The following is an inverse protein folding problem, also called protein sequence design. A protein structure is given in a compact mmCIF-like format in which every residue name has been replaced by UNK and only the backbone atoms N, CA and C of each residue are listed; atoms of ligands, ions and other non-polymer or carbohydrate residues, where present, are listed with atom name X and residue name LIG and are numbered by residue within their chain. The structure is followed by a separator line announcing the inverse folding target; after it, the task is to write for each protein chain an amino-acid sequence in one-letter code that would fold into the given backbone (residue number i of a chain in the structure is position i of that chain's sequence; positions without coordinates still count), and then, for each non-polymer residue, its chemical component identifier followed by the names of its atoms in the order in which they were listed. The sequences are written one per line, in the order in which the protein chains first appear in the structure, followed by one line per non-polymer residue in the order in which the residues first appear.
data_IF_553244195030
#
_entry.id   IF_553244195030
#
_cell.length_a   1.000
_cell.length_b   1.000
_cell.length_c   1.000
_cell.angle_alpha   90.00
_cell.angle_beta   90.00
_cell.angle_gamma   90.00
#
_symmetry.space_group_name_H-M   'P 1'
#
loop_
_entity.id
_entity.type
_entity.pdbx_description
1 polymer ?
#
# COMPACT_ATOMS: atom_id res chain seq x y z
N UNK A 1 -19.06 4.61 -27.77
CA UNK A 1 -18.41 4.58 -26.37
C UNK A 1 -18.73 4.49 -25.38
N UNK A 2 -19.42 3.58 -23.92
CA UNK A 2 -19.84 4.29 -23.37
C UNK A 2 -18.71 4.88 -22.23
N UNK A 3 -19.27 5.92 -21.93
CA UNK A 3 -18.83 6.80 -20.95
C UNK A 3 -18.93 6.21 -19.51
N UNK A 4 -17.88 5.89 -18.76
CA UNK A 4 -17.96 5.79 -17.22
C UNK A 4 -17.78 6.84 -16.67
N UNK A 5 -18.42 7.36 -15.85
CA UNK A 5 -19.15 8.61 -14.82
C UNK A 5 -18.84 8.93 -13.63
N UNK A 6 -17.98 8.88 -12.78
CA UNK A 6 -18.13 9.00 -11.45
C UNK A 6 -19.15 9.93 -10.68
N UNK A 7 -19.80 9.35 -9.93
CA UNK A 7 -21.24 10.34 -9.21
C UNK A 7 -20.56 11.23 -8.35
N UNK A 8 -20.60 12.38 -8.75
CA UNK A 8 -20.14 13.72 -8.35
C UNK A 8 -20.49 13.33 -6.27
N UNK A 9 -20.38 12.35 -5.84
CA UNK A 9 -20.39 12.13 -4.10
C UNK A 9 -18.48 11.12 -3.82
N UNK A 10 -18.15 11.66 -4.49
CA UNK A 10 -16.69 11.10 -4.27
C UNK A 10 -16.22 11.40 -2.07
N UNK A 11 -16.50 10.98 -1.40
CA UNK A 11 -16.23 11.20 -0.15
C UNK A 11 -14.22 10.78 -0.60
N UNK A 12 -14.05 11.56 -0.36
CA UNK A 12 -12.18 11.00 -0.40
C UNK A 12 -12.49 9.96 1.18
N UNK A 13 -12.33 8.52 0.55
CA UNK A 13 -11.86 7.55 1.47
C UNK A 13 -10.48 7.84 1.80
N UNK A 14 -9.93 8.24 3.24
CA UNK A 14 -9.00 8.08 3.53
C UNK A 14 -8.69 6.60 3.23
N UNK A 15 -7.53 6.28 2.32
CA UNK A 15 -6.69 5.15 2.05
C UNK A 15 -6.17 5.44 3.36
N UNK A 16 -6.57 4.42 4.31
CA UNK A 16 -5.67 3.87 5.25
C UNK A 16 -4.63 2.90 4.99
N UNK A 17 -3.24 2.59 4.87
CA UNK A 17 -2.97 2.15 4.53
C UNK A 17 -2.99 0.74 4.50
N UNK A 18 -3.14 -0.43 3.67
CA UNK A 18 -4.11 -1.58 4.02
C UNK A 18 -2.96 -2.30 5.17
N UNK A 19 -3.22 -3.01 5.92
CA UNK A 19 -3.03 -3.82 6.76
C UNK A 19 -2.13 -5.20 6.12
N UNK A 20 -2.72 -5.58 4.65
CA UNK A 20 -2.12 -6.44 4.08
C UNK A 20 -0.99 -6.20 3.20
N UNK A 21 -0.56 -4.67 3.71
CA UNK A 21 1.29 -4.32 2.85
C UNK A 21 1.86 -4.56 3.92
N UNK A 22 1.70 -5.48 4.66
CA UNK A 22 3.18 -5.84 5.77
C UNK A 22 3.95 -6.79 5.73
N UNK A 23 5.11 -6.39 5.58
CA UNK A 23 6.19 -7.94 5.13
C UNK A 23 6.64 -8.18 6.27
N UNK A 24 6.27 -9.84 6.30
CA UNK A 24 6.63 -11.01 7.58
C UNK A 24 8.36 -10.83 7.32
N UNK A 25 8.72 -10.65 8.77
CA UNK A 25 9.96 -10.78 9.19
C UNK A 25 9.98 -12.23 10.31
N UNK A 26 11.42 -12.86 9.56
CA UNK A 26 11.83 -14.25 10.48
C UNK A 26 13.00 -14.03 11.28
N UNK A 27 12.96 -12.77 11.27
CA UNK A 27 14.39 -12.16 12.21
C UNK A 27 14.62 -12.51 13.46
N UNK A 28 14.08 -11.67 14.07
CA UNK A 28 13.78 -11.26 15.58
C UNK A 28 12.38 -10.75 16.51
N UNK A 29 12.35 -10.51 17.78
CA UNK A 29 10.96 -10.66 18.53
C UNK A 29 10.84 -9.10 17.74
N UNK A 30 11.17 -8.70 18.15
CA UNK A 30 11.05 -7.04 17.54
C UNK A 30 10.37 -7.01 16.37
N UNK A 31 11.41 -7.33 15.46
CA UNK A 31 11.07 -7.32 14.45
C UNK A 31 9.56 -7.74 14.30
N UNK A 32 9.31 -8.66 14.84
CA UNK A 32 7.85 -9.50 14.59
C UNK A 32 7.16 -8.73 14.87
N UNK A 33 7.12 -8.28 16.41
CA UNK A 33 6.31 -7.53 16.57
C UNK A 33 5.56 -5.66 15.71
N UNK A 34 7.07 -5.47 15.23
CA UNK A 34 6.77 -4.05 14.33
C UNK A 34 6.23 -5.06 13.01
N UNK A 35 6.31 -5.96 12.32
CA UNK A 35 5.29 -6.83 11.57
C UNK A 35 3.33 -6.56 12.43
N UNK A 36 3.75 -7.22 13.22
CA UNK A 36 2.00 -7.36 13.58
C UNK A 36 1.88 -5.80 14.23
N UNK A 37 2.26 -5.04 14.27
CA UNK A 37 2.06 -3.15 14.74
C UNK A 37 1.45 -2.93 13.31
N UNK A 38 2.56 -3.23 11.91
CA UNK A 38 2.01 -2.44 10.84
C UNK A 38 0.76 -3.62 10.33
N UNK A 39 0.38 -4.99 10.49
CA UNK A 39 -0.03 -5.90 10.10
C UNK A 39 -1.71 -4.75 11.01
N UNK A 40 -1.43 -4.77 11.97
CA UNK A 40 -3.23 -3.85 12.64
C UNK A 40 -3.35 -2.44 12.17
N UNK A 41 -2.38 -1.72 11.30
CA UNK A 41 -2.40 -0.56 11.10
C UNK A 41 -1.99 0.30 12.15
N UNK A 42 -1.15 -0.12 13.17
CA UNK A 42 -1.38 1.07 14.61
C UNK A 42 -0.20 1.65 14.61
N UNK A 43 -0.66 2.94 14.32
CA UNK A 43 -0.17 4.42 14.47
C UNK A 43 0.28 4.62 15.52
N UNK A 44 0.35 3.86 16.67
CA UNK A 44 0.74 4.47 18.11
C UNK A 44 2.03 4.90 18.39
N UNK A 45 2.71 6.29 18.90
CA UNK A 45 4.12 6.27 19.41
C UNK A 45 4.73 4.81 19.81
N UNK A 46 4.11 3.90 20.66
CA UNK A 46 4.84 2.72 20.91
C UNK A 46 4.74 1.61 19.87
N UNK A 47 4.16 1.33 19.27
CA UNK A 47 4.21 1.25 17.77
C UNK A 47 5.76 1.54 17.01
N UNK A 48 5.40 2.70 16.58
CA UNK A 48 6.60 3.27 16.14
C UNK A 48 8.54 2.90 16.74
N UNK A 49 8.08 3.43 17.95
CA UNK A 49 9.23 3.03 19.28
C UNK A 49 9.51 1.40 19.18
N UNK A 50 8.90 0.57 18.59
CA UNK A 50 9.09 -0.94 18.80
C UNK A 50 10.00 -1.40 18.14
N UNK A 51 9.04 -1.29 16.42
CA UNK A 51 9.69 -0.94 15.07
C UNK A 51 11.41 -0.44 15.09
N UNK A 52 11.37 0.73 15.61
CA UNK A 52 12.52 1.54 15.84
C UNK A 52 13.25 0.52 16.47
N UNK A 53 12.94 0.32 17.75
CA UNK A 53 14.31 -0.36 18.39
C UNK A 53 14.61 -2.20 17.95
N UNK A 54 13.61 -2.59 16.75
CA UNK A 54 13.97 -4.13 16.19
C UNK A 54 15.19 -3.54 14.72
N UNK A 55 15.42 -2.20 14.35
CA UNK A 55 16.18 -1.31 13.38
C UNK A 55 17.42 -1.48 14.41
N UNK A 56 17.54 -0.83 15.73
CA UNK A 56 18.63 -0.81 16.32
C UNK A 56 19.17 -1.58 17.08
N UNK A 57 18.27 -2.62 17.70
CA UNK A 57 18.92 -3.55 18.97
C UNK A 57 19.08 -5.17 18.07
N UNK A 58 18.44 -5.34 17.35
CA UNK A 58 18.30 -6.46 16.48
C UNK A 58 19.32 -6.49 14.90
N UNK A 59 19.79 -7.44 15.14
CA UNK A 59 21.26 -8.05 14.15
C UNK A 59 20.10 -8.87 13.10
N UNK A 60 19.70 -8.13 12.32
CA UNK A 60 18.39 -8.63 11.19
C UNK A 60 19.70 -8.97 9.98
N UNK A 61 19.09 -10.01 9.10
CA UNK A 61 19.57 -10.51 7.99
C UNK A 61 18.80 -9.33 7.17
N UNK A 62 19.78 -9.11 5.40
CA UNK A 62 18.84 -7.74 4.52
C UNK A 62 18.25 -7.96 4.27
N UNK A 63 17.19 -9.25 4.05
CA UNK A 63 15.80 -9.34 3.81
C UNK A 63 15.07 -8.94 4.82
N UNK A 64 15.39 -9.46 6.18
CA UNK A 64 13.97 -8.61 7.40
C UNK A 64 14.68 -7.59 7.81
N UNK A 65 15.64 -7.14 7.31
CA UNK A 65 16.01 -5.57 7.84
C UNK A 65 15.41 -4.78 6.55
N UNK A 66 15.30 -4.86 5.56
CA UNK A 66 14.41 -4.34 4.30
C UNK A 66 12.59 -4.52 4.54
N UNK A 67 12.35 -5.72 5.07
CA UNK A 67 11.29 -6.00 5.83
C UNK A 67 10.31 -4.82 6.55
N UNK A 68 11.72 -4.75 7.72
CA UNK A 68 11.12 -4.14 8.97
C UNK A 68 11.56 -2.59 8.37
N UNK A 69 11.84 -1.69 7.25
CA UNK A 69 11.77 -0.88 7.31
C UNK A 69 10.41 -0.50 7.04
N UNK A 70 9.76 -1.36 5.94
CA UNK A 70 8.58 -1.86 5.20
C UNK A 70 7.57 -1.39 6.38
N UNK A 71 7.48 -2.53 7.02
CA UNK A 71 6.51 -2.60 8.35
C UNK A 71 6.53 -1.11 9.01
N UNK A 72 7.87 -0.69 9.01
CA UNK A 72 7.53 0.73 10.28
C UNK A 72 7.48 2.06 9.25
N UNK A 73 7.66 2.36 7.87
CA UNK A 73 6.73 3.03 6.91
C UNK A 73 5.39 3.10 7.11
N UNK A 74 4.81 1.76 7.07
CA UNK A 74 3.42 1.47 7.23
C UNK A 74 2.70 2.18 8.94
N UNK A 75 3.56 1.52 9.48
CA UNK A 75 3.23 2.12 10.80
C UNK A 75 3.10 3.88 10.95
N UNK A 76 4.49 4.49 10.26
CA UNK A 76 4.43 5.81 10.08
C UNK A 76 3.19 6.52 9.30
N UNK A 77 2.90 5.98 8.07
CA UNK A 77 1.71 6.25 7.15
C UNK A 77 0.32 6.19 8.20
N UNK A 78 -0.19 5.02 8.76
CA UNK A 78 -0.64 5.07 9.95
C UNK A 78 -0.96 5.99 10.85
N UNK A 79 0.54 6.81 11.53
CA UNK A 79 0.67 7.54 12.56
C UNK A 79 0.20 9.10 11.25
N UNK A 80 0.01 9.13 10.96
CA UNK A 80 -0.06 10.23 9.14
C UNK A 80 1.61 10.73 8.94
N UNK A 81 2.98 10.35 9.55
CA UNK A 81 3.54 10.42 9.32
C UNK A 81 4.21 10.43 8.24
N UNK A 82 3.61 10.73 7.05
CA UNK A 82 4.08 10.62 5.46
C UNK A 82 5.88 10.62 5.20
N UNK A 83 6.38 11.69 5.73
CA UNK A 83 7.79 11.99 4.98
C UNK A 83 8.63 10.76 5.99
N UNK A 84 8.06 10.76 7.25
CA UNK A 84 9.14 9.31 7.78
C UNK A 84 8.99 7.71 7.11
N UNK A 85 7.70 7.69 6.42
CA UNK A 85 7.15 6.74 5.64
C UNK A 85 8.08 6.29 4.51
N UNK A 86 7.83 7.73 3.59
CA UNK A 86 8.38 7.95 2.39
C UNK A 86 10.17 7.52 2.43
N UNK A 87 10.68 7.63 3.58
CA UNK A 87 11.84 7.78 3.75
C UNK A 87 12.62 6.38 4.40
N UNK A 88 11.62 6.06 5.18
CA UNK A 88 11.98 4.18 5.73
C UNK A 88 11.16 3.33 3.89
N UNK A 89 10.28 3.36 3.56
CA UNK A 89 9.76 2.74 1.56
C UNK A 89 11.55 3.08 1.26
N UNK A 90 12.05 4.12 1.01
CA UNK A 90 13.33 4.18 0.35
C UNK A 90 15.02 3.46 0.81
N UNK A 91 14.71 3.39 2.53
CA UNK A 91 15.71 2.60 3.16
C UNK A 91 15.35 1.33 2.68
N UNK A 92 14.12 0.31 2.55
CA UNK A 92 14.37 -0.80 2.12
C UNK A 92 14.44 -1.16 0.81
N UNK A 93 14.10 0.05 0.08
CA UNK A 93 14.74 -0.16 -1.35
C UNK A 93 15.93 0.03 -1.82
N UNK A 94 16.94 0.98 -0.96
CA UNK A 94 18.15 0.46 -1.01
C UNK A 94 18.47 -1.06 -0.42
N UNK A 95 18.27 -1.75 0.01
CA UNK A 95 18.73 -2.25 0.46
C UNK A 95 18.13 -3.52 -0.59
N UNK A 96 16.91 -3.42 -1.11
CA UNK A 96 16.48 -4.46 -1.96
C UNK A 96 15.58 -3.77 -3.22
N UNK A 97 16.10 -3.39 -4.49
CA UNK A 97 15.06 -2.81 -5.60
C UNK A 97 14.78 -3.60 -6.18
N UNK A 98 14.83 -4.68 -5.64
CA UNK A 98 13.84 -5.89 -6.40
C UNK A 98 12.19 -6.24 -5.49
N UNK A 99 12.44 -5.40 -4.04
CA UNK A 99 11.44 -5.78 -2.90
C UNK A 99 9.82 -5.13 -3.15
N UNK A 100 8.76 -6.21 -4.09
CA UNK A 100 7.49 -5.61 -4.72
C UNK A 100 7.12 -5.09 -3.79
N UNK A 101 7.04 -5.29 -1.95
CA UNK A 101 6.02 -4.75 -1.03
C UNK A 101 6.63 -3.48 -0.65
N UNK A 102 8.42 -2.82 -1.13
CA UNK A 102 8.78 -1.31 -1.05
C UNK A 102 8.21 -0.78 -2.24
N UNK A 103 7.73 -1.25 -2.86
CA UNK A 103 7.14 -0.09 -4.63
C UNK A 103 6.07 -0.06 -4.34
N UNK A 104 5.30 -1.19 -3.94
CA UNK A 104 3.55 -1.09 -3.43
C UNK A 104 3.16 0.04 -2.68
N UNK A 105 3.79 0.00 -1.39
CA UNK A 105 3.36 0.51 -0.14
C UNK A 105 3.96 2.06 -0.47
N UNK A 106 5.48 2.53 -1.42
CA UNK A 106 5.76 3.71 -1.96
C UNK A 106 4.61 4.02 -2.69
N UNK A 107 3.91 3.50 -3.43
CA UNK A 107 2.97 3.46 -4.22
C UNK A 107 1.21 3.99 -3.50
N UNK A 108 1.32 3.24 -2.40
CA UNK A 108 0.08 3.88 -1.61
C UNK A 108 0.35 5.02 -0.65
N UNK A 109 1.32 5.41 -0.41
CA UNK A 109 1.89 6.74 -0.03
C UNK A 109 1.31 7.98 -0.97
N UNK A 110 2.05 7.76 -2.50
CA UNK A 110 1.64 8.93 -3.18
C UNK A 110 -0.15 8.57 -3.31
N UNK A 111 -0.68 7.80 -3.40
CA UNK A 111 -2.38 7.68 -3.51
C UNK A 111 -3.04 8.09 -2.17
N UNK A 112 -2.18 8.21 -1.29
CA UNK A 112 -2.76 8.97 0.24
C UNK A 112 -2.67 10.95 0.17
N UNK A 113 -1.52 10.51 -0.89
CA UNK A 113 -1.11 12.17 -0.83
C UNK A 113 -2.01 12.71 -1.96
N UNK A 114 -2.87 11.94 -2.91
CA UNK A 114 -4.26 12.55 -3.82
C UNK A 114 -3.20 12.90 -5.30
N UNK A 115 -1.96 11.61 -5.34
CA UNK A 115 -0.62 11.62 -6.38
C UNK A 115 -0.88 10.45 -7.29
N UNK A 116 -2.38 10.24 -7.48
CA UNK A 116 -2.30 9.07 -8.73
C UNK A 116 -1.43 8.97 -9.84
N UNK A 117 -0.90 10.09 -10.14
CA UNK A 117 0.38 10.20 -11.14
C UNK A 117 1.71 9.71 -10.91
N UNK A 118 1.88 9.92 -9.71
CA UNK A 118 3.29 9.47 -9.25
C UNK A 118 2.87 8.54 -8.85
N UNK A 119 1.94 7.61 -7.66
CA UNK A 119 1.68 6.23 -7.75
C UNK A 119 1.78 5.39 -8.68
N UNK A 120 1.06 5.48 -9.72
CA UNK A 120 1.00 4.49 -10.92
C UNK A 120 2.40 4.34 -11.39
N UNK A 121 3.42 4.53 -11.93
CA UNK A 121 4.47 3.80 -11.76
C UNK A 121 5.27 3.15 -10.92
N UNK A 122 5.11 3.42 -9.52
CA UNK A 122 5.84 3.04 -8.47
C UNK A 122 4.71 1.63 -8.36
N UNK A 123 3.60 1.47 -8.45
CA UNK A 123 2.76 0.32 -8.29
C UNK A 123 2.72 -0.88 -9.16
N UNK A 124 2.91 -0.28 -10.41
CA UNK A 124 3.33 -1.02 -11.72
C UNK A 124 4.60 -1.50 -11.33
N UNK A 125 5.78 -1.28 -10.80
CA UNK A 125 6.78 -1.60 -10.49
C UNK A 125 6.74 -3.00 -9.17
N UNK A 126 6.27 -2.04 -8.43
CA UNK A 126 5.53 -3.56 -7.35
C UNK A 126 4.71 -4.56 -8.55
N UNK A 127 4.44 -4.64 -9.16
CA UNK A 127 3.67 -5.61 -10.24
C UNK A 127 4.63 -6.12 -10.83
N UNK A 128 5.45 -5.68 -11.92
CA UNK A 128 6.57 -6.05 -12.12
C UNK A 128 7.34 -6.69 -11.64
N UNK A 129 8.13 -6.32 -10.37
CA UNK A 129 9.19 -7.03 -9.41
C UNK A 129 8.04 -8.39 -8.71
N UNK A 130 6.64 -8.62 -9.32
CA UNK A 130 6.00 -9.85 -8.46
C UNK A 130 5.41 -9.44 -7.28
N UNK A 131 4.50 -8.72 -6.99
CA UNK A 131 3.94 -8.15 -5.84
C UNK A 131 2.64 -9.79 -5.71
N UNK A 132 3.46 -10.28 -4.63
CA UNK A 132 2.64 -11.50 -3.96
C UNK A 132 0.99 -11.14 -3.77
N UNK A 133 0.53 -10.14 -4.00
CA UNK A 133 -0.90 -9.70 -3.00
C UNK A 133 -1.16 -9.06 -4.27
N UNK A 134 -1.62 -9.81 -5.66
CA UNK A 134 -2.11 -9.63 -6.98
C UNK A 134 -3.31 -8.15 -6.64
N UNK A 135 -4.46 -9.02 -6.20
CA UNK A 135 -5.26 -7.94 -5.72
C UNK A 135 -5.33 -6.93 -5.20
N UNK A 136 -4.27 -6.73 -4.03
CA UNK A 136 -3.80 -5.45 -3.76
C UNK A 136 -3.51 -4.41 -4.71
N UNK A 137 -2.65 -5.00 -5.37
CA UNK A 137 -1.56 -4.19 -6.55
C UNK A 137 -2.77 -3.48 -7.21
N UNK A 138 -3.41 -4.64 -8.05
CA UNK A 138 -4.42 -3.78 -8.62
C UNK A 138 -5.70 -2.95 -8.59
N UNK A 139 -5.83 -3.85 -7.18
CA UNK A 139 -6.77 -2.07 -6.27
C UNK A 139 -5.91 -1.06 -6.31
N UNK A 140 -5.00 -0.97 -5.70
CA UNK A 140 -3.95 0.38 -5.68
C UNK A 140 -4.00 1.24 -7.31
N UNK A 141 -3.78 0.25 -8.18
CA UNK A 141 -3.60 0.90 -9.60
C UNK A 141 -5.03 1.25 -10.19
N UNK A 142 -5.93 0.58 -10.19
CA UNK A 142 -7.66 1.49 -9.76
C UNK A 142 -7.51 2.29 -9.49
N UNK A 143 -7.31 2.59 -8.25
CA UNK A 143 -7.30 3.95 -7.49
C UNK A 143 -6.63 4.97 -7.94
N UNK A 144 -5.48 4.40 -8.76
CA UNK A 144 -4.34 6.14 -9.10
C UNK A 144 -4.80 6.06 -9.97
N UNK A 145 -5.70 5.43 -11.19
CA UNK A 145 -6.35 5.65 -12.28
C UNK A 145 -7.61 6.53 -12.03
N UNK A 146 -7.74 6.22 -11.01
CA UNK A 146 -9.13 6.90 -10.39
C UNK A 146 -8.91 8.67 -10.24
N UNK A 147 -7.71 8.76 -9.59
CA UNK A 147 -6.95 10.09 -9.42
C UNK A 147 -7.01 10.92 -10.25
N UNK A 148 -6.55 10.26 -11.30
CA UNK A 148 -6.02 10.65 -12.76
C UNK A 148 -7.79 10.67 -13.82
N UNK A 149 -8.68 10.67 -13.43
CA UNK A 149 -9.90 10.36 -14.11
C UNK A 149 -10.12 9.30 -15.36
N UNK A 150 -8.98 8.23 -15.15
CA UNK A 150 -9.13 7.57 -16.20
C UNK A 150 -9.82 6.23 -15.50
N UNK A 151 -11.20 6.69 -15.52
CA UNK A 151 -12.19 6.04 -14.58
C UNK A 151 -12.75 4.28 -15.80
N UNK A 152 -12.41 4.58 -17.05
CA UNK A 152 -12.29 2.85 -17.58
C UNK A 152 -11.57 1.69 -17.11
N UNK A 153 -9.67 2.37 -16.92
CA UNK A 153 -8.65 1.73 -16.35
C UNK A 153 -9.20 1.38 -15.08
N UNK A 154 -9.31 2.19 -14.27
CA UNK A 154 -9.30 2.13 -12.97
C UNK A 154 -10.99 0.92 -12.40
N UNK A 155 -12.00 1.13 -13.30
CA UNK A 155 -13.22 0.25 -13.28
C UNK A 155 -12.84 -1.45 -13.58
N UNK A 156 -11.38 -1.18 -14.46
CA UNK A 156 -11.13 -2.58 -15.20
C UNK A 156 -10.36 -3.18 -14.14
N UNK A 157 -9.54 -2.37 -13.16
CA UNK A 157 -8.32 -3.08 -12.27
C UNK A 157 -9.09 -3.48 -11.14
N UNK A 158 -10.27 -2.61 -11.00
CA UNK A 158 -10.90 -2.66 -9.34
C UNK A 158 -11.92 -3.98 -9.42
N UNK A 159 -12.59 -4.41 -10.93
CA UNK A 159 -13.40 -5.54 -11.08
C UNK A 159 -12.20 -6.73 -11.10
N UNK A 160 -10.92 -6.82 -11.57
CA UNK A 160 -9.76 -7.32 -11.46
C UNK A 160 -9.81 -7.83 -9.97
N UNK A 161 -9.46 -6.94 -9.28
CA UNK A 161 -9.03 -7.09 -7.87
C UNK A 161 -10.33 -7.52 -7.26
N UNK A 162 -11.30 -7.51 -7.17
CA UNK A 162 -12.49 -8.49 -6.64
C UNK A 162 -12.76 -9.63 -6.97
N UNK A 163 -12.43 -9.97 -8.18
CA UNK A 163 -12.28 -11.28 -8.82
C UNK A 163 -11.18 -11.69 -8.38
N UNK A 164 -10.12 -11.66 -8.11
CA UNK A 164 -8.96 -11.95 -7.38
C UNK A 164 -9.35 -12.61 -5.62
N UNK A 165 -9.53 -11.38 -5.07
CA UNK A 165 -10.37 -11.42 -3.84
C UNK A 165 -11.43 -11.27 -3.39
N UNK A 166 -12.54 -12.21 -3.67
CA UNK A 166 -14.06 -12.03 -3.42
C UNK A 166 -14.44 -11.80 -2.26
N UNK A 167 -13.83 -12.23 -1.11
CA UNK A 167 -13.99 -12.15 0.43
C UNK A 167 -13.58 -10.27 0.81
N UNK A 168 -12.95 -9.89 -0.11
CA UNK A 168 -12.11 -8.31 0.37
C UNK A 168 -13.38 -7.35 -0.08
N UNK A 169 -13.62 -6.60 0.48
CA UNK A 169 -14.87 -5.87 0.78
C UNK A 169 -14.77 -4.35 0.01
N UNK A 170 -13.57 -4.03 -0.15
CA UNK A 170 -12.89 -2.49 -0.43
C UNK A 170 -12.77 -2.50 -2.03
N UNK A 171 -12.72 -3.61 -2.97
CA UNK A 171 -12.80 -3.08 -4.43
C UNK A 171 -14.31 -3.05 -5.21
N UNK A 172 -15.06 -3.84 -4.20
CA UNK A 172 -16.82 -3.82 -4.32
C UNK A 172 -17.47 -2.62 -3.79
N UNK A 173 -16.89 -1.72 -2.78
CA UNK A 173 -17.08 -0.88 -2.50
C UNK A 173 -17.11 0.54 -2.90
N UNK A 174 -15.61 0.42 -3.80
CA UNK A 174 -15.37 1.42 -4.50
C UNK A 174 -16.00 1.27 -6.01
N UNK A 175 -16.29 0.00 -6.52
CA UNK A 175 -17.07 -0.33 -7.52
C UNK A 175 -18.17 0.46 -7.56
N UNK A 176 -19.08 0.16 -6.57
CA UNK A 176 -20.81 0.62 -6.48
C UNK A 176 -20.49 2.22 -6.81
N UNK A 177 -19.53 2.72 -6.52
CA UNK A 177 -19.48 4.22 -6.81
C UNK A 177 -19.48 4.54 -8.26
N UNK A 178 -19.40 3.81 -9.12
CA UNK A 178 -19.27 3.88 -10.71
C UNK A 178 -20.48 3.64 -11.08
N UNK A 179 -21.06 4.54 -11.73
CA UNK A 179 -22.47 4.34 -13.15
C UNK A 179 -22.26 4.79 -14.45
N UNK A 180 -22.62 3.48 -14.93
CA UNK A 180 -22.84 3.10 -16.10
C UNK A 180 -23.96 4.63 -16.78
N UNK A 181 -23.35 5.37 -17.81
CA UNK A 181 -24.31 6.15 -18.73
C UNK A 181 -24.52 5.11 -19.83
N UNK A 182 -25.68 5.11 -20.28
CA UNK A 182 -26.30 4.27 -21.41
C UNK A 182 -26.61 5.30 -22.36
#
# INVERSE_FOLDING_TARGET
MKALVLSTAATILAIAAPAEGAVLTLGGHLSHLCYQSALAADGRSSAIDGCTRALEEESLATPDLAATYVNRGIVYMSAGRLDAADADFDAALRLNQNLPDGWLNKGFLRLRQGNGREALPLIQKGIDTGAAKQALALFARGVAHEQMGEFTAAYADLTRARELAPGWSLPRDYLASYQVRR
#
